data_IF_575408888919
#
_entry.id   IF_575408888919
#
_cell.length_a   1.000
_cell.length_b   1.000
_cell.length_c   1.000
_cell.angle_alpha   90.00
_cell.angle_beta   90.00
_cell.angle_gamma   90.00
#
_symmetry.space_group_name_H-M   'P 1'
#
loop_
_entity.id
_entity.type
_entity.pdbx_description
1 polymer ?
#
# COMPACT_ATOMS: atom_id res chain seq x y z
N UNK A 1 -0.91 49.59 27.26
CA UNK A 1 0.02 48.87 26.11
C UNK A 1 0.17 47.35 25.96
N UNK A 2 -0.68 46.83 27.36
CA UNK A 2 -0.60 45.24 27.27
C UNK A 2 -1.99 44.66 26.55
N UNK A 3 -2.80 45.49 26.08
CA UNK A 3 -3.93 44.96 25.28
C UNK A 3 -3.75 45.16 23.45
N UNK A 4 -2.58 45.73 23.26
CA UNK A 4 -2.50 45.78 21.99
C UNK A 4 -1.54 44.33 21.22
N UNK A 5 -0.49 43.89 22.11
CA UNK A 5 -0.34 42.76 21.91
C UNK A 5 -0.54 41.63 21.65
N UNK A 6 -1.60 40.86 22.70
CA UNK A 6 -2.58 39.98 22.41
C UNK A 6 -3.35 39.81 21.04
N UNK A 7 -3.98 41.25 20.27
CA UNK A 7 -4.57 41.33 19.29
C UNK A 7 -3.96 41.12 17.93
N UNK A 8 -2.62 41.13 18.05
CA UNK A 8 -1.56 41.07 17.32
C UNK A 8 -0.89 39.55 17.13
N UNK A 9 -1.23 38.89 18.38
CA UNK A 9 -0.70 37.15 18.26
C UNK A 9 -2.05 36.13 18.17
N UNK A 10 -3.46 37.03 18.05
CA UNK A 10 -4.70 35.86 17.46
C UNK A 10 -4.81 36.22 16.29
N UNK A 11 -4.35 37.15 15.91
CA UNK A 11 -4.20 37.38 14.06
C UNK A 11 -3.50 36.73 13.59
N UNK A 12 -2.17 35.53 13.69
CA UNK A 12 -1.45 35.09 13.11
C UNK A 12 -1.53 33.38 13.28
N UNK A 13 -2.62 33.06 13.90
CA UNK A 13 -2.62 31.39 13.73
C UNK A 13 -3.55 31.41 12.56
N UNK A 14 -3.05 31.54 11.19
CA UNK A 14 -3.39 30.66 9.90
C UNK A 14 -2.39 29.37 10.35
N UNK A 15 -3.46 28.51 10.81
CA UNK A 15 -2.95 26.90 10.49
C UNK A 15 -2.87 27.20 9.13
N UNK A 16 -1.88 26.65 8.75
CA UNK A 16 -1.34 26.12 7.69
C UNK A 16 -1.58 24.20 7.75
N UNK A 17 -3.39 24.23 7.64
CA UNK A 17 -3.40 22.90 6.84
C UNK A 17 -2.70 22.54 6.20
N UNK A 18 -1.48 21.71 6.23
CA UNK A 18 -0.90 21.26 4.65
C UNK A 18 -1.94 20.58 3.99
N UNK A 19 -2.58 21.43 3.69
CA UNK A 19 -3.74 20.89 2.56
C UNK A 19 -2.85 20.59 1.39
N UNK A 20 -3.41 19.31 0.76
CA UNK A 20 -2.84 18.63 -0.35
C UNK A 20 -3.27 19.71 -2.13
N UNK A 21 -2.06 19.98 -2.62
CA UNK A 21 -2.53 20.93 -3.94
C UNK A 21 -3.56 19.76 -5.09
N UNK A 22 -4.68 20.70 -5.20
CA UNK A 22 -5.03 19.93 -6.68
C UNK A 22 -3.98 19.52 -7.90
N UNK A 23 -3.99 18.48 -7.77
CA UNK A 23 -3.28 17.80 -9.42
C UNK A 23 -3.88 18.70 -11.02
N UNK A 24 -3.20 18.75 -11.76
CA UNK A 24 -2.98 19.25 -12.53
C UNK A 24 -3.49 18.22 -13.60
N UNK A 25 -4.03 18.64 -14.83
CA UNK A 25 -4.70 17.91 -15.60
C UNK A 25 -3.79 17.34 -16.21
N UNK A 26 -2.81 17.20 -16.31
CA UNK A 26 -1.65 16.32 -17.28
C UNK A 26 -0.69 15.14 -15.99
N UNK A 27 -1.14 16.03 -14.55
CA UNK A 27 -0.68 14.79 -13.47
C UNK A 27 -1.80 13.74 -13.42
N UNK A 28 -2.95 14.38 -13.44
CA UNK A 28 -4.17 13.28 -12.98
C UNK A 28 -4.06 12.35 -14.49
N UNK A 29 -4.18 12.84 -16.11
CA UNK A 29 -3.91 11.95 -17.01
C UNK A 29 -2.72 11.13 -17.09
N UNK A 30 -1.37 11.05 -16.46
CA UNK A 30 -0.41 10.37 -16.14
C UNK A 30 -0.54 9.76 -14.95
N UNK A 31 -1.88 9.78 -13.41
CA UNK A 31 -2.00 8.95 -12.92
C UNK A 31 -3.01 7.84 -13.50
N UNK A 32 -4.01 8.50 -14.00
CA UNK A 32 -5.20 7.69 -15.02
C UNK A 32 -4.51 6.36 -15.63
N UNK A 33 -3.35 6.57 -16.24
CA UNK A 33 -2.78 5.94 -17.66
C UNK A 33 -2.20 4.47 -16.42
N UNK A 34 -1.43 4.87 -15.73
CA UNK A 34 -0.86 4.06 -14.61
C UNK A 34 -1.58 3.29 -13.98
N UNK A 35 -3.51 3.70 -13.44
CA UNK A 35 -4.16 3.22 -12.78
C UNK A 35 -4.76 2.24 -13.51
N UNK A 36 -4.88 2.38 -14.72
CA UNK A 36 -5.83 1.67 -15.95
C UNK A 36 -4.66 0.69 -16.22
N UNK A 37 -3.30 0.71 -16.27
CA UNK A 37 -2.50 -0.78 -16.50
C UNK A 37 -2.37 -1.31 -15.72
N UNK A 38 -2.63 -1.03 -13.79
CA UNK A 38 -2.68 -1.82 -12.85
C UNK A 38 -3.65 -2.51 -13.00
N UNK A 39 -5.18 -1.99 -13.08
CA UNK A 39 -6.23 -2.25 -13.21
C UNK A 39 -6.63 -3.28 -13.75
N UNK A 40 -5.80 -3.01 -15.26
CA UNK A 40 -5.46 -4.62 -16.45
C UNK A 40 -4.91 -5.47 -16.46
N UNK A 41 -3.39 -5.57 -15.12
CA UNK A 41 -2.84 -6.45 -14.73
C UNK A 41 -3.48 -7.41 -13.52
N UNK A 42 -4.12 -6.43 -12.54
CA UNK A 42 -4.01 -7.25 -11.30
C UNK A 42 -5.25 -7.66 -11.12
N UNK A 43 -6.33 -7.31 -12.12
CA UNK A 43 -7.77 -7.76 -12.51
C UNK A 43 -7.89 -8.81 -13.37
N UNK A 44 -7.40 -9.15 -14.26
CA UNK A 44 -7.40 -9.50 -15.61
C UNK A 44 -6.40 -10.93 -15.31
N UNK A 45 -5.49 -10.59 -14.78
CA UNK A 45 -4.42 -11.40 -14.33
C UNK A 45 -4.13 -12.33 -13.06
N UNK A 46 -4.80 -13.29 -12.65
CA UNK A 46 -4.98 -14.09 -11.54
C UNK A 46 -4.17 -15.69 -10.79
N UNK A 47 -3.69 -15.66 -10.21
CA UNK A 47 -3.17 -16.61 -9.54
C UNK A 47 -3.89 -17.90 -9.59
N UNK A 48 -3.43 -19.61 -9.63
CA UNK A 48 -4.46 -20.25 -10.09
C UNK A 48 -5.46 -20.65 -8.74
N UNK A 49 -7.08 -21.05 -9.37
CA UNK A 49 -8.11 -21.09 -8.44
C UNK A 49 -8.90 -19.77 -8.83
N UNK A 50 -10.16 -19.48 -8.70
CA UNK A 50 -11.23 -18.81 -8.99
C UNK A 50 -11.32 -17.41 -7.60
N UNK A 51 -10.38 -15.92 -8.70
CA UNK A 51 -10.38 -14.87 -8.04
C UNK A 51 -11.28 -14.13 -8.42
N UNK A 52 -11.96 -13.05 -7.53
CA UNK A 52 -12.41 -12.18 -7.84
C UNK A 52 -12.28 -10.65 -7.22
N UNK A 53 -12.23 -9.63 -7.74
CA UNK A 53 -12.55 -8.37 -6.76
C UNK A 53 -13.34 -8.19 -5.90
N UNK A 54 -12.72 -8.19 -4.60
CA UNK A 54 -13.86 -7.85 -4.03
C UNK A 54 -13.70 -6.41 -3.34
N UNK A 55 -12.69 -5.73 -3.18
CA UNK A 55 -12.39 -3.99 -3.28
C UNK A 55 -11.67 -3.53 -4.25
N UNK A 56 -12.14 -2.64 -4.46
CA UNK A 56 -10.86 -1.73 -5.36
C UNK A 56 -10.96 -0.30 -5.18
N UNK A 57 -9.97 0.47 -4.41
CA UNK A 57 -9.81 1.91 -4.28
C UNK A 57 -8.77 2.27 -4.81
N UNK A 58 -9.11 3.39 -5.19
CA UNK A 58 -7.72 4.54 -5.64
C UNK A 58 -7.69 6.01 -5.25
N UNK A 59 -6.84 6.42 -4.83
CA UNK A 59 -6.96 8.21 -4.24
C UNK A 59 -5.50 8.78 -5.23
N UNK A 60 -6.06 10.24 -5.71
CA UNK A 60 -5.05 11.08 -5.81
C UNK A 60 -4.85 12.02 -5.14
N UNK A 61 -3.44 12.04 -4.42
CA UNK A 61 -3.60 13.37 -3.73
C UNK A 61 -4.07 13.74 -2.26
N UNK A 62 -4.99 12.93 -2.05
CA UNK A 62 -6.43 12.69 -1.24
C UNK A 62 -5.76 11.80 0.16
N UNK A 63 -4.70 10.95 0.57
CA UNK A 63 -4.84 10.00 1.05
C UNK A 63 -3.51 10.77 2.31
N UNK A 64 -4.22 11.21 3.30
CA UNK A 64 -3.81 11.49 4.32
C UNK A 64 -2.92 10.45 5.16
N UNK A 65 -1.93 9.80 4.54
CA UNK A 65 -1.11 8.82 5.23
C UNK A 65 -0.44 9.18 6.13
N UNK A 66 -0.99 8.29 7.69
CA UNK A 66 0.13 9.34 8.66
C UNK A 66 1.19 8.69 8.27
N UNK A 67 2.26 9.62 8.19
CA UNK A 67 3.90 9.97 8.09
C UNK A 67 4.32 8.83 9.48
N UNK A 68 4.96 7.95 9.02
CA UNK A 68 5.41 6.75 9.84
C UNK A 68 6.25 7.26 11.27
N UNK A 69 6.19 8.40 10.95
CA UNK A 69 6.92 9.69 12.32
C UNK A 69 5.53 9.85 12.84
N UNK A 70 6.06 9.40 14.52
CA UNK A 70 5.14 9.86 15.54
C UNK A 70 4.76 11.45 15.76
N UNK A 71 4.57 11.85 14.38
CA UNK A 71 4.19 13.27 13.86
C UNK A 71 3.20 13.08 12.90
N UNK A 72 2.57 14.13 12.83
CA UNK A 72 1.36 13.85 11.75
C UNK A 72 1.54 14.41 10.50
N UNK A 73 2.72 14.17 9.39
CA UNK A 73 2.88 14.55 8.06
C UNK A 73 2.13 13.92 7.13
N UNK A 74 1.29 15.21 6.88
CA UNK A 74 0.15 15.00 5.54
C UNK A 74 0.80 14.46 4.57
N UNK A 75 1.27 13.18 4.09
CA UNK A 75 1.49 13.21 2.49
C UNK A 75 0.62 12.95 2.05
N UNK A 76 0.15 14.09 0.77
CA UNK A 76 0.05 13.40 -0.53
C UNK A 76 0.28 12.70 -1.42
N UNK A 77 0.23 10.94 -1.39
CA UNK A 77 -0.26 10.46 -1.83
C UNK A 77 -0.69 9.51 -3.04
N UNK A 78 -0.70 9.69 -4.26
CA UNK A 78 -1.31 8.43 -5.09
C UNK A 78 -1.21 7.29 -4.95
N UNK A 79 -2.80 6.27 -4.67
CA UNK A 79 -2.20 4.88 -4.09
C UNK A 79 -3.64 4.51 -4.92
N UNK A 80 -3.13 3.43 -5.02
CA UNK A 80 -3.75 1.97 -5.79
C UNK A 80 -4.17 0.62 -4.40
N UNK A 81 -5.29 0.28 -4.67
CA UNK A 81 -5.89 -0.37 -3.72
C UNK A 81 -6.56 -1.86 -3.90
N UNK A 82 -6.68 -3.05 -4.17
CA UNK A 82 -7.22 -4.15 -4.44
C UNK A 82 -6.68 -5.14 -3.99
N UNK A 83 -8.42 -5.86 -3.48
CA UNK A 83 -8.47 -6.78 -2.85
C UNK A 83 -9.25 -7.68 -3.82
N UNK A 84 -8.52 -8.99 -3.82
CA UNK A 84 -9.43 -10.13 -4.25
C UNK A 84 -9.74 -11.20 -3.45
N UNK A 85 -11.05 -11.87 -3.70
CA UNK A 85 -11.25 -12.68 -3.02
C UNK A 85 -11.41 -13.97 -3.43
N UNK A 86 -11.24 -15.50 -3.02
CA UNK A 86 -11.68 -16.51 -3.72
C UNK A 86 -13.19 -16.75 -4.15
N UNK A 87 -13.32 -17.15 -4.64
CA UNK A 87 -14.97 -17.15 -5.62
C UNK A 87 -15.78 -18.00 -5.30
N UNK A 88 -15.29 -19.26 -4.54
CA UNK A 88 -15.97 -20.23 -3.79
C UNK A 88 -16.09 -19.77 -2.29
N UNK A 89 -15.69 -18.77 -1.91
CA UNK A 89 -15.85 -18.37 -0.67
C UNK A 89 -16.48 -16.89 -0.38
N UNK A 90 -16.65 -16.55 -1.65
CA UNK A 90 -17.33 -15.71 -2.14
C UNK A 90 -19.14 -15.60 -2.07
N UNK A 91 -19.11 -16.67 -3.20
CA UNK A 91 -20.59 -17.90 -2.96
C UNK A 91 -21.18 -18.08 -1.61
N UNK A 92 -20.16 -18.44 -0.70
CA UNK A 92 -20.62 -19.34 0.50
C UNK A 92 -21.38 -18.06 1.31
N UNK A 93 -20.27 -17.22 1.56
CA UNK A 93 -20.63 -15.60 2.35
C UNK A 93 -22.07 -15.25 1.69
N UNK A 94 -21.99 -15.29 0.41
CA UNK A 94 -23.31 -14.86 0.16
C UNK A 94 -24.49 -15.55 0.63
N UNK A 95 -24.51 -16.77 0.69
CA UNK A 95 -25.29 -17.40 0.92
C UNK A 95 -25.68 -17.30 2.45
N UNK A 96 -24.69 -17.27 3.28
CA UNK A 96 -24.64 -16.81 4.55
C UNK A 96 -25.43 -15.68 4.87
N UNK A 97 -24.81 -14.78 3.93
CA UNK A 97 -25.70 -13.25 4.53
C UNK A 97 -27.19 -13.38 3.96
N UNK A 98 -27.23 -14.13 2.93
CA UNK A 98 -28.98 -14.35 2.62
C UNK A 98 -29.29 -14.76 3.39
N UNK A 99 -29.07 -16.07 4.11
CA UNK A 99 -29.30 -16.67 5.21
C UNK A 99 -29.65 -16.09 6.59
N UNK A 100 -28.97 -14.59 6.60
CA UNK A 100 -28.54 -13.91 8.44
C UNK A 100 -29.41 -12.86 8.07
N UNK A 101 -30.41 -12.89 6.75
CA UNK A 101 -31.19 -12.05 6.70
C UNK A 101 -32.55 -12.06 8.38
N UNK A 102 -32.33 -12.48 9.40
CA UNK A 102 -32.66 -11.97 10.70
C UNK A 102 -31.99 -11.62 11.94
N UNK A 103 -30.65 -11.12 12.11
CA UNK A 103 -30.12 -10.76 13.26
C UNK A 103 -29.21 -9.93 12.63
N UNK A 104 -29.00 -8.74 13.64
CA UNK A 104 -28.08 -7.46 13.38
C UNK A 104 -26.28 -7.92 14.08
N UNK A 105 -26.05 -8.96 13.14
CA UNK A 105 -24.34 -9.04 13.48
C UNK A 105 -23.87 -8.21 11.94
N UNK A 106 -22.69 -7.21 13.04
CA UNK A 106 -22.08 -6.21 12.26
C UNK A 106 -21.02 -7.04 11.14
N UNK A 107 -21.63 -7.55 9.54
CA UNK A 107 -20.22 -7.38 8.98
C UNK A 107 -19.08 -7.21 9.24
N UNK A 108 -18.31 -8.44 9.33
CA UNK A 108 -16.95 -8.52 9.73
C UNK A 108 -16.39 -7.64 8.26
N UNK A 109 -15.58 -6.53 8.44
CA UNK A 109 -15.27 -6.09 7.58
C UNK A 109 -13.41 -6.71 7.29
N UNK A 110 -13.60 -6.99 5.96
CA UNK A 110 -12.74 -7.86 5.28
C UNK A 110 -11.53 -6.79 4.86
N UNK A 111 -11.53 -5.57 4.99
CA UNK A 111 -11.38 -4.13 4.27
C UNK A 111 -10.15 -3.70 6.01
N UNK A 112 -9.41 -4.00 5.81
CA UNK A 112 -8.35 -3.77 7.43
C UNK A 112 -7.96 -2.48 6.61
N UNK A 113 -7.72 -0.95 6.73
CA UNK A 113 -6.78 -0.44 6.10
C UNK A 113 -5.24 -0.66 6.77
N UNK A 114 -4.69 -0.05 5.93
CA UNK A 114 -2.87 -0.38 6.58
C UNK A 114 -2.42 -0.11 7.45
N UNK A 115 -3.42 1.29 7.89
CA UNK A 115 -2.64 1.64 9.33
C UNK A 115 -3.52 1.30 10.51
N UNK A 116 -4.23 0.29 10.44
CA UNK A 116 -5.44 -0.27 11.08
C UNK A 116 -5.41 -1.32 11.19
N UNK A 117 -4.27 -2.37 10.67
CA UNK A 117 -3.93 -3.63 10.82
C UNK A 117 -3.21 -4.01 11.68
N UNK A 118 -2.70 -3.52 12.89
CA UNK A 118 -1.81 -4.29 13.55
C UNK A 118 -2.21 -4.35 15.30
N UNK A 119 -3.74 -4.59 15.07
CA UNK A 119 -4.65 -5.19 15.89
C UNK A 119 -5.45 -6.27 15.32
N UNK A 120 -4.78 -7.24 14.76
CA UNK A 120 -5.79 -8.39 14.61
C UNK A 120 -5.55 -9.61 14.68
N UNK A 121 -6.54 -10.62 15.05
CA UNK A 121 -6.57 -12.02 15.63
C UNK A 121 -6.17 -13.01 14.88
N UNK A 122 -4.44 -13.15 15.31
CA UNK A 122 -3.79 -14.17 14.45
C UNK A 122 -4.69 -15.39 13.54
N UNK A 123 -5.83 -16.08 14.41
CA UNK A 123 -6.14 -16.69 13.26
C UNK A 123 -7.30 -16.15 12.24
N UNK A 124 -7.76 -15.05 12.22
CA UNK A 124 -8.41 -14.14 10.85
C UNK A 124 -7.27 -13.98 9.90
N UNK A 125 -6.27 -13.87 10.00
CA UNK A 125 -4.67 -13.37 9.52
C UNK A 125 -4.61 -14.73 8.90
N UNK A 126 -4.62 -15.78 9.43
CA UNK A 126 -4.00 -17.33 8.71
C UNK A 126 -5.27 -17.69 7.25
N UNK A 127 -6.78 -16.78 8.01
CA UNK A 127 -7.71 -17.56 6.84
C UNK A 127 -7.67 -17.09 6.12
N UNK A 128 -7.35 -15.11 6.34
CA UNK A 128 -7.98 -14.05 5.27
C UNK A 128 -6.49 -14.90 4.29
N UNK A 129 -5.08 -14.90 4.68
CA UNK A 129 -4.15 -15.57 3.72
C UNK A 129 -4.56 -16.59 3.01
N UNK A 130 -5.42 -17.45 3.32
CA UNK A 130 -6.22 -18.85 2.10
C UNK A 130 -6.85 -17.86 1.23
N UNK A 131 -7.69 -16.63 1.84
CA UNK A 131 -9.33 -16.44 1.45
C UNK A 131 -8.78 -15.47 0.58
N UNK A 132 -8.51 -14.43 0.66
CA UNK A 132 -7.88 -13.04 -0.09
C UNK A 132 -6.29 -12.97 0.10
N UNK A 133 -6.18 -12.23 -1.39
CA UNK A 133 -4.56 -11.37 -1.40
C UNK A 133 -4.77 -10.04 -1.77
N UNK A 134 -4.24 -9.09 -1.27
CA UNK A 134 -4.10 -8.01 -1.38
C UNK A 134 -2.83 -6.98 -2.21
N UNK A 135 -3.18 -6.11 -3.18
CA UNK A 135 -2.14 -5.44 -3.73
C UNK A 135 -2.39 -4.11 -3.41
N UNK A 136 -1.34 -3.57 -2.86
CA UNK A 136 -1.38 -2.10 -2.57
C UNK A 136 -0.08 -0.98 -3.58
N UNK A 137 -0.30 -0.16 -4.68
CA UNK A 137 0.75 -0.03 -5.11
C UNK A 137 1.01 1.68 -4.61
N UNK A 138 2.02 1.99 -4.19
CA UNK A 138 2.02 3.70 -3.90
C UNK A 138 3.09 4.15 -4.78
N UNK A 139 2.23 5.40 -5.17
CA UNK A 139 2.97 6.20 -6.50
C UNK A 139 3.71 7.07 -5.86
N UNK A 140 5.67 7.23 -6.53
CA UNK A 140 6.14 8.83 -5.74
C UNK A 140 6.38 9.23 -4.56
N UNK A 141 6.79 7.29 -4.25
CA UNK A 141 6.62 7.65 -2.70
C UNK A 141 9.04 7.71 -2.59
N UNK A 142 8.58 9.21 -1.16
CA UNK A 142 10.23 9.31 -1.19
C UNK A 142 11.05 8.42 -0.54
N UNK A 143 10.35 7.40 0.38
CA UNK A 143 11.76 6.65 0.77
C UNK A 143 10.30 5.09 0.47
N UNK A 144 10.88 4.03 0.34
CA UNK A 144 10.51 2.71 0.87
C UNK A 144 11.54 2.06 2.18
N UNK A 145 10.62 2.39 3.14
CA UNK A 145 11.30 1.68 4.25
C UNK A 145 10.75 -0.01 4.68
N UNK A 146 12.00 -0.52 4.20
CA UNK A 146 12.46 -2.07 4.86
C UNK A 146 12.11 -2.52 6.08
N UNK A 147 12.44 -1.58 6.73
CA UNK A 147 12.36 -1.36 8.38
C UNK A 147 12.20 -0.15 9.17
N UNK A 148 11.71 -0.11 10.05
CA UNK A 148 11.63 0.10 11.01
C UNK A 148 10.59 0.37 12.02
N UNK A 149 11.49 1.30 13.75
CA UNK A 149 10.92 0.63 14.66
C UNK A 149 9.81 0.98 15.02
N UNK A 150 9.53 2.79 14.63
CA UNK A 150 8.35 3.56 14.91
C UNK A 150 7.20 2.98 14.74
N UNK A 151 7.02 2.81 12.73
CA UNK A 151 5.93 2.13 12.80
C UNK A 151 6.08 0.62 12.80
N UNK A 152 6.62 0.06 13.84
CA UNK A 152 6.68 -1.27 14.30
C UNK A 152 6.84 -2.98 12.88
N UNK A 153 7.14 -2.08 11.97
CA UNK A 153 8.06 -2.82 10.62
C UNK A 153 9.22 -3.32 11.28
N UNK A 154 8.89 -4.70 11.71
CA UNK A 154 10.40 -5.21 12.20
C UNK A 154 10.14 -6.23 10.80
N UNK A 155 11.34 -6.89 10.53
CA UNK A 155 11.13 -7.80 9.61
C UNK A 155 12.07 -8.35 10.11
N UNK A 156 11.51 -10.37 10.08
CA UNK A 156 12.16 -11.58 10.24
C UNK A 156 12.92 -11.85 9.51
N UNK A 157 12.81 -11.84 8.05
CA UNK A 157 13.35 -12.17 6.89
C UNK A 157 13.18 -11.45 5.43
N UNK A 158 14.40 -11.52 4.79
CA UNK A 158 14.25 -11.21 3.86
C UNK A 158 14.68 -11.72 2.16
N UNK A 159 14.07 -12.09 1.04
CA UNK A 159 14.77 -12.68 0.24
C UNK A 159 14.65 -11.85 -1.04
N UNK A 160 15.60 -11.99 -1.94
CA UNK A 160 15.62 -11.28 -3.10
C UNK A 160 15.24 -11.75 -3.87
N UNK A 161 14.18 -11.45 -4.57
CA UNK A 161 13.97 -12.00 -6.17
C UNK A 161 13.93 -11.11 -7.31
N UNK A 162 13.90 -12.48 -8.64
CA UNK A 162 14.21 -11.56 -9.74
C UNK A 162 12.48 -11.05 -10.66
N UNK A 163 12.63 -9.58 -10.71
CA UNK A 163 11.18 -9.15 -11.27
C UNK A 163 11.53 -8.52 -12.48
N UNK A 164 11.58 -8.76 -13.59
CA UNK A 164 11.56 -7.80 -15.34
C UNK A 164 11.59 -6.32 -14.88
N UNK A 165 12.40 -5.64 -15.14
CA UNK A 165 12.63 -4.17 -15.18
C UNK A 165 12.34 -3.07 -13.66
N UNK A 166 12.06 -4.81 -12.57
CA UNK A 166 12.23 -4.21 -11.31
C UNK A 166 14.04 -3.69 -10.54
N UNK A 167 14.53 -2.44 -10.49
CA UNK A 167 15.62 -2.54 -9.81
C UNK A 167 15.67 -3.13 -8.64
N UNK A 168 14.71 -3.50 -7.37
CA UNK A 168 14.67 -4.14 -6.15
C UNK A 168 12.98 -4.96 -6.07
N UNK A 169 13.14 -6.11 -5.99
CA UNK A 169 11.99 -7.28 -6.09
C UNK A 169 12.78 -7.47 -4.09
N UNK A 170 11.61 -8.11 -3.35
CA UNK A 170 11.73 -8.43 -2.30
C UNK A 170 11.09 -9.39 -1.75
N UNK A 171 11.22 -10.55 -1.11
CA UNK A 171 9.79 -11.66 -0.48
C UNK A 171 10.20 -10.78 0.91
N UNK A 172 9.53 -10.88 1.77
CA UNK A 172 9.30 -9.80 2.89
C UNK A 172 8.48 -10.78 3.97
N UNK A 173 9.07 -11.27 5.14
CA UNK A 173 8.15 -11.96 6.39
C UNK A 173 8.72 -10.81 7.74
N UNK A 174 7.41 -10.29 8.14
CA UNK A 174 7.91 -9.73 9.42
C UNK A 174 7.03 -10.35 10.60
N UNK A 175 7.99 -9.63 11.63
CA UNK A 175 7.62 -10.58 13.01
C UNK A 175 6.18 -10.54 13.23
N UNK A 176 5.93 -11.00 14.48
CA UNK A 176 4.68 -11.00 15.17
C UNK A 176 5.21 -9.41 15.48
N UNK A 177 3.74 -8.76 15.70
CA UNK A 177 3.31 -7.79 16.54
C UNK A 177 3.52 -7.89 17.90
N UNK A 178 3.79 -7.12 18.68
CA UNK A 178 3.89 -7.30 20.11
C UNK A 178 2.39 -7.50 21.21
N UNK A 179 1.33 -7.98 20.31
CA UNK A 179 0.26 -9.00 20.53
C UNK A 179 0.19 -10.25 20.30
N UNK A 180 1.37 -10.90 19.34
CA UNK A 180 1.32 -12.15 19.05
C UNK A 180 0.84 -12.33 17.68
N UNK A 181 0.13 -11.42 17.21
CA UNK A 181 -0.07 -11.57 15.74
C UNK A 181 0.77 -12.36 14.50
N UNK A 182 -0.05 -13.04 14.13
CA UNK A 182 0.75 -13.93 13.24
C UNK A 182 1.90 -13.34 11.88
N UNK A 183 2.94 -13.15 12.05
CA UNK A 183 4.30 -12.72 11.37
C UNK A 183 3.64 -12.75 9.70
N UNK A 184 3.46 -11.60 9.17
CA UNK A 184 3.12 -10.70 7.65
C UNK A 184 4.12 -11.43 6.36
N UNK A 185 3.52 -11.80 5.44
CA UNK A 185 4.21 -12.11 4.29
C UNK A 185 3.96 -10.95 3.29
N UNK A 186 4.86 -10.34 2.74
CA UNK A 186 4.76 -9.27 1.68
C UNK A 186 5.93 -9.49 0.61
N UNK A 187 4.86 -9.68 -0.76
CA UNK A 187 6.25 -9.67 -1.91
C UNK A 187 5.89 -7.82 -2.21
N UNK A 188 7.20 -7.28 -2.21
CA UNK A 188 7.72 -6.15 -2.42
C UNK A 188 8.18 -5.82 -3.89
N UNK A 189 7.56 -4.89 -4.75
CA UNK A 189 8.83 -4.90 -6.29
C UNK A 189 8.77 -3.31 -6.23
N UNK A 190 9.56 -2.84 -6.28
CA UNK A 190 9.93 -1.58 -6.59
C UNK A 190 10.54 -1.17 -8.19
N UNK A 191 9.11 -0.30 -8.82
CA UNK A 191 9.70 0.33 -10.81
C UNK A 191 9.67 1.46 -10.34
N UNK A 192 10.27 1.65 -11.25
CA UNK A 192 10.69 3.23 -12.04
C UNK A 192 11.99 3.59 -11.29
N UNK A 193 12.18 4.65 -10.90
CA UNK A 193 13.28 5.41 -10.04
C UNK A 193 14.11 5.05 -9.13
N UNK A 194 13.77 3.89 -8.52
CA UNK A 194 14.67 3.31 -7.34
C UNK A 194 16.05 2.92 -7.40
N UNK A 195 16.91 3.62 -6.17
CA UNK A 195 17.85 3.17 -6.21
C UNK A 195 18.20 1.64 -5.71
N UNK A 196 18.91 1.00 -6.07
CA UNK A 196 18.39 -0.81 -5.51
C UNK A 196 19.62 -0.69 -4.27
N UNK A 197 20.15 0.08 -4.14
CA UNK A 197 21.02 0.52 -2.59
C UNK A 197 20.57 0.55 -1.44
N UNK A 198 20.67 -0.64 -0.63
CA UNK A 198 19.69 -0.16 1.03
C UNK A 198 20.56 0.52 1.58
N UNK A 199 19.55 1.68 2.37
CA UNK A 199 20.67 2.79 3.01
C UNK A 199 20.12 1.84 4.74
N UNK A 200 21.07 2.35 5.24
CA UNK A 200 21.09 1.67 6.58
C UNK A 200 21.13 2.88 7.76
N UNK A 201 20.66 2.74 8.83
CA UNK A 201 20.84 3.82 9.85
C UNK A 201 20.68 3.56 10.93
N UNK A 202 21.20 2.56 12.13
CA UNK A 202 20.96 2.03 13.14
C UNK A 202 19.82 0.84 12.71
N UNK A 203 18.70 1.09 13.04
CA UNK A 203 17.67 0.45 12.99
C UNK A 203 16.38 0.69 11.76
N UNK A 204 16.92 1.95 10.87
CA UNK A 204 16.41 1.95 10.00
C UNK A 204 16.58 1.62 9.00
N UNK A 205 15.98 0.69 8.24
CA UNK A 205 17.00 0.44 6.61
C UNK A 205 15.62 0.75 5.56
N UNK A 206 16.17 1.02 4.30
CA UNK A 206 15.53 1.92 3.60
C UNK A 206 15.78 1.94 2.00
N UNK A 207 15.18 2.12 1.12
CA UNK A 207 15.74 2.18 -0.33
C UNK A 207 15.19 3.70 -0.73
N UNK A 208 15.77 4.64 -1.68
CA UNK A 208 15.61 5.71 -1.70
C UNK A 208 15.65 5.25 -3.58
N UNK A 209 14.22 6.94 -4.22
CA UNK A 209 14.34 7.10 -5.19
C UNK A 209 15.97 7.77 -5.75
N UNK A 210 15.67 7.32 -7.05
CA UNK A 210 17.15 8.18 -7.60
C UNK A 210 16.84 9.88 -8.08
N UNK A 211 15.58 9.88 -8.58
CA UNK A 211 15.01 11.34 -9.06
C UNK A 211 14.74 12.29 -7.46
N UNK A 212 14.71 14.03 -7.71
CA UNK A 212 14.89 14.15 -6.36
C UNK A 212 12.80 14.44 -6.31
N UNK A 213 12.76 14.21 -4.97
CA UNK A 213 11.55 14.31 -4.38
C UNK A 213 10.57 15.44 -4.51
N UNK A 214 9.35 15.16 -5.14
CA UNK A 214 8.39 16.26 -5.51
C UNK A 214 8.83 16.29 -7.53
N UNK A 215 8.78 15.48 -7.98
CA UNK A 215 8.03 15.16 -9.57
C UNK A 215 6.75 15.63 -9.30
N UNK A 216 6.28 15.86 -10.57
CA UNK A 216 4.88 16.41 -10.88
C UNK A 216 4.32 14.73 -11.54
N UNK A 217 4.71 13.76 -12.27
CA UNK A 217 4.61 12.60 -12.64
C UNK A 217 5.20 11.48 -12.03
N UNK A 218 4.22 10.80 -12.24
CA UNK A 218 4.16 8.79 -11.65
C UNK A 218 5.56 8.44 -12.69
N UNK A 219 6.85 8.75 -11.60
CA UNK A 219 8.42 8.79 -11.82
C UNK A 219 9.19 6.79 -11.44
N UNK A 220 7.96 6.81 -10.18
CA UNK A 220 8.40 5.79 -9.23
C UNK A 220 7.05 5.08 -9.12
N UNK A 221 7.16 3.40 -8.50
CA UNK A 221 6.12 3.13 -7.40
C UNK A 221 6.64 2.05 -6.79
N UNK A 222 5.98 1.85 -5.53
CA UNK A 222 5.70 0.43 -4.73
C UNK A 222 4.83 -0.39 -5.21
N UNK A 223 4.95 -1.41 -5.32
CA UNK A 223 3.92 -2.54 -5.38
C UNK A 223 3.83 -3.48 -4.24
N UNK A 224 3.34 -3.43 -3.13
CA UNK A 224 3.12 -4.69 -2.43
C UNK A 224 1.92 -5.87 -2.73
N UNK A 225 2.35 -6.65 -2.75
CA UNK A 225 1.37 -8.11 -2.39
C UNK A 225 1.20 -8.52 -1.21
N UNK A 226 0.21 -8.79 -0.48
CA UNK A 226 0.15 -9.16 0.68
C UNK A 226 -0.38 -10.54 0.59
N UNK A 227 0.23 -11.85 0.51
CA UNK A 227 -0.36 -13.39 0.24
C UNK A 227 0.65 -14.35 0.96
N UNK A 228 0.36 -15.31 1.10
CA UNK A 228 1.12 -16.43 1.06
C UNK A 228 2.18 -16.51 0.01
N UNK A 229 3.73 -16.84 0.27
CA UNK A 229 4.57 -16.65 -0.99
C UNK A 229 4.12 -17.24 -2.09
N UNK A 230 3.65 -18.79 -2.28
CA UNK A 230 3.38 -19.29 -3.65
C UNK A 230 2.27 -18.53 -4.12
N UNK A 231 1.13 -17.88 -3.61
CA UNK A 231 0.25 -17.42 -4.61
C UNK A 231 1.11 -16.06 -4.69
N UNK A 232 1.94 -15.14 -4.07
CA UNK A 232 2.63 -14.41 -4.29
C UNK A 232 2.99 -14.42 -5.61
N UNK A 233 3.96 -15.47 -5.81
CA UNK A 233 5.00 -15.79 -6.72
C UNK A 233 4.63 -16.15 -7.95
N UNK A 234 2.92 -16.62 -7.99
CA UNK A 234 2.18 -16.74 -9.15
C UNK A 234 1.82 -15.48 -9.69
N UNK A 235 0.98 -14.35 -9.05
CA UNK A 235 0.72 -13.35 -9.23
C UNK A 235 1.97 -12.68 -9.86
N UNK A 236 3.21 -12.57 -9.08
CA UNK A 236 4.26 -12.05 -10.26
C UNK A 236 4.75 -13.04 -11.60
N UNK A 237 4.78 -14.33 -11.07
CA UNK A 237 5.42 -15.06 -12.55
C UNK A 237 4.39 -14.15 -13.90
N UNK A 238 2.87 -14.39 -13.85
CA UNK A 238 1.85 -13.72 -14.75
C UNK A 238 1.83 -12.06 -14.97
N UNK A 239 2.36 -10.99 -14.39
CA UNK A 239 2.14 -9.70 -13.81
C UNK A 239 3.03 -9.43 -15.34
N UNK A 240 2.98 -8.78 -16.18
CA UNK A 240 3.85 -7.73 -17.33
C UNK A 240 4.12 -6.43 -16.56
N UNK A 241 4.96 -6.87 -15.85
CA UNK A 241 6.10 -5.70 -15.40
C UNK A 241 6.64 -5.11 -16.66
N UNK A 242 6.93 -5.74 -17.73
CA UNK A 242 7.58 -4.20 -18.52
C UNK A 242 6.30 -3.45 -19.04
N UNK A 243 5.10 -3.23 -19.10
CA UNK A 243 4.20 -2.98 -19.03
C UNK A 243 3.88 -1.96 -18.05
N UNK A 244 3.98 -2.18 -17.18
CA UNK A 244 3.93 -1.73 -15.76
C UNK A 244 4.77 -0.49 -16.06
N UNK A 245 6.15 -0.48 -15.62
CA UNK A 245 7.05 -0.35 -15.84
C UNK A 245 6.93 0.70 -17.34
N UNK A 246 6.61 0.19 -18.41
CA UNK A 246 6.77 1.50 -19.39
C UNK A 246 5.44 2.18 -19.69
N UNK A 247 4.30 2.59 -18.81
CA UNK A 247 3.88 3.05 -18.15
C UNK A 247 4.31 4.58 -16.99
N UNK A 248 5.09 4.23 -16.66
CA UNK A 248 5.49 5.29 -15.54
C UNK A 248 6.51 6.30 -16.61
N UNK A 249 6.15 7.61 -16.18
CA UNK A 249 6.86 8.74 -16.83
C UNK A 249 8.23 9.13 -16.04
N UNK A 250 9.10 8.66 -16.90
CA UNK A 250 10.62 8.75 -16.41
C UNK A 250 11.08 10.46 -16.60
#
# INVERSE_FOLDING_TARGET
MKFLLTAFLMGLSIIVQAQCRPATAAENAAYERVVKELQRQFTTVTPNGSWRVFDEKHSIGNLEVTSEWGGFTHLCTDRYDLIMENSELAVVRKAELDTVKAAPTVPTSLYVHRDTMYKENPNAIVQRARDTYSVSVEMNLGNYRLQHLESARIVENTQAISVPNSPVALEVRLKPDLQGAIGRQETVILLGGWNPQLLKNGQDTRYQPKFKKGGKLVENIVVTITAPVDIARQIVAKIDWKAIDGVLLK
#
